data_IF_896340431450
#
_entry.id   IF_896340431450
#
_cell.length_a   1.000
_cell.length_b   1.000
_cell.length_c   1.000
_cell.angle_alpha   90.00
_cell.angle_beta   90.00
_cell.angle_gamma   90.00
#
_symmetry.space_group_name_H-M   'P 1'
#
loop_
_entity.id
_entity.type
_entity.pdbx_description
1 polymer ?
#
# COMPACT_ATOMS: atom_id res chain seq x y z
N UNK A 1 -6.76 -8.93 -5.56
CA UNK A 1 -5.37 -8.35 -4.58
C UNK A 1 -5.10 -7.47 -4.29
N UNK A 2 -5.17 -6.43 -4.98
CA UNK A 2 -5.29 -4.93 -4.59
C UNK A 2 -5.60 -4.48 -3.92
N UNK A 3 -7.62 -4.13 -3.44
CA UNK A 3 -8.04 -3.91 -2.17
C UNK A 3 -7.27 -4.85 -1.02
N UNK A 4 -7.23 -5.64 -1.11
CA UNK A 4 -6.55 -6.37 0.38
C UNK A 4 -5.23 -5.93 0.39
N UNK A 5 -4.32 -5.27 -0.43
CA UNK A 5 -2.95 -4.89 -0.47
C UNK A 5 -3.40 -3.59 0.69
N UNK A 6 -4.09 -2.56 -0.22
CA UNK A 6 -4.54 -1.19 0.22
C UNK A 6 -5.14 -1.17 1.68
N UNK A 7 -6.28 -2.17 1.44
CA UNK A 7 -6.87 -2.23 2.98
C UNK A 7 -6.28 -2.70 4.30
N UNK A 8 -4.83 -3.24 4.06
CA UNK A 8 -3.77 -4.19 5.00
C UNK A 8 -2.76 -2.99 5.35
N UNK A 9 -2.45 -1.51 4.05
CA UNK A 9 -1.77 -0.68 4.21
C UNK A 9 -2.29 0.40 4.84
N UNK A 10 -3.29 0.62 5.13
CA UNK A 10 -4.59 1.20 6.08
C UNK A 10 -4.74 0.54 7.34
N UNK A 11 -4.56 -0.35 7.29
CA UNK A 11 -5.33 -1.30 8.63
C UNK A 11 -3.27 -0.99 9.46
N UNK A 12 -2.28 -1.12 8.85
CA UNK A 12 -0.94 -0.78 9.76
C UNK A 12 -0.47 0.50 10.12
N UNK A 13 -1.06 1.04 9.37
CA UNK A 13 -0.80 2.77 9.57
C UNK A 13 -2.17 3.55 10.61
N UNK A 14 -3.22 2.50 10.41
CA UNK A 14 -4.04 3.24 11.80
C UNK A 14 -3.48 2.26 12.89
N UNK A 15 -3.02 1.69 13.11
CA UNK A 15 -2.46 0.93 14.24
C UNK A 15 -1.21 1.41 14.42
N UNK A 16 -0.77 2.46 14.11
CA UNK A 16 0.90 3.07 14.35
C UNK A 16 2.23 2.13 14.04
N UNK A 17 2.02 1.23 12.62
CA UNK A 17 2.72 0.48 12.39
C UNK A 17 2.98 1.17 10.99
N UNK A 18 3.29 2.26 10.90
CA UNK A 18 4.26 2.98 9.68
C UNK A 18 5.26 2.22 9.08
N UNK A 19 6.23 1.74 9.88
CA UNK A 19 7.99 0.86 9.80
C UNK A 19 7.83 0.00 9.08
N UNK A 20 6.61 -0.56 8.84
CA UNK A 20 6.38 -1.57 7.96
C UNK A 20 5.90 -0.79 6.43
N UNK A 21 5.36 0.21 6.65
CA UNK A 21 5.21 0.92 5.42
C UNK A 21 6.02 1.88 4.42
N UNK A 22 7.05 2.06 5.35
CA UNK A 22 8.43 2.98 4.71
C UNK A 22 7.85 3.87 4.41
N UNK A 23 8.49 4.91 3.52
CA UNK A 23 8.65 6.52 2.97
C UNK A 23 7.12 6.41 2.10
N UNK A 24 5.67 6.14 2.49
CA UNK A 24 4.40 6.08 1.64
C UNK A 24 3.52 7.07 2.12
N UNK A 25 4.10 8.63 2.10
CA UNK A 25 3.60 9.65 2.75
C UNK A 25 2.49 10.03 1.78
N UNK A 26 2.31 9.72 0.78
CA UNK A 26 1.34 10.02 -0.37
C UNK A 26 0.33 9.47 -0.16
N UNK A 27 0.04 8.33 0.50
CA UNK A 27 -1.16 7.18 0.64
C UNK A 27 -1.59 7.78 2.14
N UNK A 28 -1.24 8.62 2.90
CA UNK A 28 -1.67 8.98 4.34
C UNK A 28 -2.60 9.65 4.29
N UNK A 29 -3.03 10.77 3.27
CA UNK A 29 -4.06 11.48 3.30
C UNK A 29 -5.30 10.98 2.93
N UNK A 30 -5.46 9.91 1.93
CA UNK A 30 -6.24 9.06 1.68
C UNK A 30 -6.49 7.57 3.07
N UNK A 31 -5.84 7.33 3.81
CA UNK A 31 -5.99 6.75 4.72
C UNK A 31 -6.85 7.52 5.89
N UNK A 32 -6.26 8.58 6.23
CA UNK A 32 -7.18 9.33 7.09
C UNK A 32 -8.54 9.98 6.13
N UNK A 33 -8.71 10.14 4.83
CA UNK A 33 -9.91 10.35 4.66
C UNK A 33 -9.57 11.85 4.26
N UNK A 34 -8.49 12.28 4.66
CA UNK A 34 -8.39 14.14 4.83
C UNK A 34 -7.66 14.02 3.33
N UNK A 35 -7.90 14.10 1.99
CA UNK A 35 -7.15 14.59 1.08
C UNK A 35 -7.70 15.44 -0.01
N UNK A 36 -6.66 16.30 -0.19
CA UNK A 36 -7.27 17.34 -1.22
C UNK A 36 -6.85 17.02 -2.86
N UNK A 37 -7.68 17.60 -3.80
CA UNK A 37 -7.38 17.74 -4.80
C UNK A 37 -6.09 17.09 -5.50
N UNK A 38 -5.39 18.56 -4.88
CA UNK A 38 -3.43 18.44 -5.04
C UNK A 38 -3.18 16.67 -4.61
N UNK A 39 -3.55 16.38 -3.38
CA UNK A 39 -3.30 14.66 -3.39
C UNK A 39 -3.42 14.18 -3.97
N UNK A 40 -4.60 14.17 -4.66
CA UNK A 40 -5.36 13.18 -5.48
C UNK A 40 -4.61 13.05 -6.97
N UNK A 41 -3.92 14.25 -7.42
CA UNK A 41 -3.29 14.33 -8.69
C UNK A 41 -1.85 14.07 -8.78
N UNK A 42 -1.64 13.98 -7.38
CA UNK A 42 0.08 13.24 -6.77
C UNK A 42 0.03 11.86 -7.08
N UNK A 43 -1.21 10.96 -7.11
CA UNK A 43 -1.18 9.45 -6.90
C UNK A 43 -1.11 9.05 -8.43
N UNK A 44 -0.79 8.33 -9.23
CA UNK A 44 -0.51 7.43 -10.34
C UNK A 44 0.21 6.16 -10.31
N UNK A 45 -0.27 5.16 -10.89
CA UNK A 45 0.00 3.68 -11.04
C UNK A 45 1.13 3.12 -11.16
N UNK A 46 2.30 4.87 -11.40
CA UNK A 46 3.68 4.44 -11.27
C UNK A 46 4.25 4.63 -9.76
N UNK A 47 3.93 5.59 -8.86
CA UNK A 47 3.83 5.80 -7.58
C UNK A 47 3.09 4.59 -6.75
N UNK A 48 1.70 4.14 -7.18
CA UNK A 48 1.59 2.65 -6.48
C UNK A 48 2.29 1.48 -6.08
N UNK A 49 2.86 1.86 -8.24
CA UNK A 49 4.05 -0.04 -7.86
C UNK A 49 5.22 0.73 -7.28
N UNK A 50 5.62 1.71 -7.30
CA UNK A 50 6.81 2.01 -6.46
C UNK A 50 7.01 1.87 -4.92
N UNK A 51 5.77 2.15 -4.32
CA UNK A 51 5.25 1.91 -2.93
C UNK A 51 5.00 -0.05 -2.70
N UNK A 52 4.33 -0.76 -3.93
CA UNK A 52 4.36 -1.96 -3.84
C UNK A 52 5.79 -2.81 -3.64
N UNK A 53 6.45 -2.38 -4.65
CA UNK A 53 8.13 -2.58 -4.36
C UNK A 53 8.51 -2.58 -3.22
N UNK A 54 8.48 -1.55 -2.51
CA UNK A 54 8.95 -1.49 -0.64
C UNK A 54 8.40 -2.35 0.00
N UNK A 55 7.37 -2.81 -0.33
CA UNK A 55 6.33 -3.49 0.42
C UNK A 55 6.87 -4.73 0.31
N UNK A 56 7.28 -5.49 -1.01
CA UNK A 56 7.83 -6.61 -0.88
C UNK A 56 8.63 -7.43 0.58
N UNK A 57 9.51 -5.90 1.19
CA UNK A 57 10.31 -6.29 2.03
C UNK A 57 10.17 -5.84 3.31
N UNK A 58 8.54 -5.86 3.21
CA UNK A 58 7.74 -5.04 4.86
C UNK A 58 8.30 -6.50 5.82
N UNK A 59 8.25 -5.95 6.93
CA UNK A 59 8.05 -7.07 7.91
C UNK A 59 6.89 -7.33 8.39
N UNK A 60 5.75 -6.91 7.73
CA UNK A 60 4.45 -7.78 8.10
C UNK A 60 4.16 -8.60 6.57
N UNK A 61 4.55 -9.66 7.16
CA UNK A 61 4.36 -10.70 6.43
C UNK A 61 3.03 -10.64 5.35
N UNK A 62 1.99 -10.00 5.57
CA UNK A 62 0.36 -10.03 5.15
C UNK A 62 0.85 -9.13 4.15
N UNK A 63 1.37 -8.14 4.36
CA UNK A 63 1.73 -6.88 3.45
C UNK A 63 2.65 -7.40 2.06
N UNK A 64 3.29 -8.12 3.06
CA UNK A 64 4.34 -8.29 1.63
C UNK A 64 4.04 -9.84 0.95
N UNK A 65 3.97 -10.42 1.36
CA UNK A 65 2.82 -11.51 0.43
C UNK A 65 1.40 -11.03 -0.27
N UNK A 66 0.68 -9.86 -0.28
CA UNK A 66 0.32 -9.02 -0.84
C UNK A 66 0.68 -8.45 -2.33
N UNK A 67 1.79 -7.86 -1.82
CA UNK A 67 2.74 -6.77 -2.42
C UNK A 67 3.40 -7.51 -3.36
N UNK A 68 3.89 -9.05 -3.54
CA UNK A 68 4.29 -10.14 -4.02
C UNK A 68 3.52 -10.17 -5.09
N UNK A 69 2.13 -10.53 -4.47
CA UNK A 69 1.06 -11.44 -5.41
C UNK A 69 0.78 -10.19 -6.51
N UNK A 70 0.52 -9.01 -6.22
CA UNK A 70 -0.05 -7.96 -6.98
C UNK A 70 1.28 -7.86 -7.71
N UNK A 71 2.38 -7.47 -7.64
CA UNK A 71 3.38 -7.34 -8.49
C UNK A 71 3.77 -8.33 -9.56
N UNK A 72 3.99 -9.70 -9.23
CA UNK A 72 3.60 -10.76 -9.94
C UNK A 72 2.74 -11.51 -10.80
N UNK A 73 1.60 -10.71 -10.35
CA UNK A 73 0.62 -11.14 -11.21
C UNK A 73 -0.09 -12.75 -10.15
N UNK A 74 -0.30 -13.21 -9.31
CA UNK A 74 -0.29 -14.48 -8.39
C UNK A 74 -1.95 -14.17 -8.25
N UNK A 75 -2.99 -14.54 -8.54
CA UNK A 75 -4.00 -14.44 -7.73
C UNK A 75 -4.48 -15.46 -7.37
N UNK A 76 -5.47 -15.31 -6.34
CA UNK A 76 -6.35 -15.92 -5.47
C UNK A 76 -7.05 -16.74 -6.31
N UNK A 77 -6.33 -18.28 -5.91
CA UNK A 77 -7.50 -19.24 -6.18
C UNK A 77 -9.21 -19.23 -5.48
N UNK A 78 -9.91 -19.32 -6.47
CA UNK A 78 -11.09 -19.27 -6.26
C UNK A 78 -11.73 -20.82 -5.78
#
# INVERSE_FOLDING_TARGET
ILSHLLKRAKYLYKNGKTNCLGPTNLLFPFFEGDFSLSDYLKLDDGVLNSYFSLWQDSDDKILSDLADRFLNRKPFKS
#
